data_IF_922387211261
#
_entry.id   IF_922387211261
#
_cell.length_a   1.000
_cell.length_b   1.000
_cell.length_c   1.000
_cell.angle_alpha   90.00
_cell.angle_beta   90.00
_cell.angle_gamma   90.00
#
_symmetry.space_group_name_H-M   'P 1'
#
loop_
_entity.id
_entity.type
_entity.pdbx_description
1 polymer ?
#
# COMPACT_ATOMS: atom_id res chain seq x y z
N UNK A 1 35.56 63.80 -42.81
CA UNK A 1 36.14 62.70 -43.14
C UNK A 1 37.17 62.52 -42.61
N UNK A 2 37.14 61.34 -41.31
CA UNK A 2 38.06 60.27 -40.53
C UNK A 2 38.48 58.90 -40.65
N UNK A 3 39.00 58.69 -41.22
CA UNK A 3 39.30 57.17 -42.24
C UNK A 3 38.67 55.64 -41.38
N UNK A 4 38.05 55.01 -42.28
CA UNK A 4 37.66 53.81 -41.72
C UNK A 4 38.47 52.68 -41.81
N UNK A 5 39.87 52.97 -41.46
CA UNK A 5 41.03 52.20 -41.24
C UNK A 5 40.97 51.69 -39.62
N UNK A 6 40.58 52.07 -38.29
CA UNK A 6 42.01 51.72 -37.38
C UNK A 6 40.44 50.86 -36.28
N UNK A 7 39.34 50.59 -36.60
CA UNK A 7 38.68 49.65 -35.86
C UNK A 7 38.94 47.90 -36.36
N UNK A 8 39.96 47.52 -37.03
CA UNK A 8 39.95 46.16 -37.23
C UNK A 8 40.99 44.94 -36.56
N UNK A 9 41.69 45.84 -35.48
CA UNK A 9 42.79 44.95 -35.15
C UNK A 9 42.52 45.43 -33.38
N UNK A 10 41.67 44.91 -32.94
CA UNK A 10 41.08 45.05 -31.47
C UNK A 10 40.38 43.99 -31.07
N UNK A 11 40.11 43.40 -32.11
CA UNK A 11 39.25 41.88 -32.04
C UNK A 11 39.80 40.39 -32.11
N UNK A 12 41.22 40.13 -32.27
CA UNK A 12 41.70 39.14 -32.15
C UNK A 12 43.03 38.72 -30.93
N UNK A 13 41.99 38.62 -29.96
CA UNK A 13 42.38 38.07 -28.61
C UNK A 13 41.98 37.60 -27.87
N UNK A 14 40.72 37.07 -27.96
CA UNK A 14 39.75 36.03 -26.70
C UNK A 14 40.29 34.51 -27.61
N UNK A 15 41.40 33.67 -26.43
CA UNK A 15 41.64 32.66 -26.32
C UNK A 15 40.17 31.47 -25.97
N UNK A 16 40.00 30.79 -26.89
CA UNK A 16 39.25 29.43 -26.59
C UNK A 16 39.69 28.96 -25.33
N UNK A 17 38.89 29.49 -24.05
CA UNK A 17 39.15 27.93 -22.91
C UNK A 17 38.01 27.33 -23.01
N UNK A 18 38.94 25.99 -23.49
CA UNK A 18 38.34 24.74 -23.74
C UNK A 18 37.56 24.75 -22.40
N UNK A 19 35.77 24.44 -22.42
CA UNK A 19 35.14 23.99 -21.06
C UNK A 19 34.32 23.10 -21.15
N UNK A 20 35.05 21.97 -21.90
CA UNK A 20 34.44 20.92 -22.47
C UNK A 20 34.23 19.61 -21.75
N UNK A 21 35.87 19.48 -20.85
CA UNK A 21 36.25 18.56 -20.11
C UNK A 21 35.54 18.25 -18.66
N UNK A 22 34.80 19.04 -17.97
CA UNK A 22 33.92 18.71 -16.91
C UNK A 22 32.88 18.34 -16.91
N UNK A 23 32.12 18.29 -17.95
CA UNK A 23 30.43 17.81 -18.22
C UNK A 23 30.76 16.41 -18.36
N UNK A 24 31.93 15.81 -19.50
CA UNK A 24 31.65 14.51 -19.55
C UNK A 24 32.05 13.39 -18.40
N UNK A 25 32.61 13.67 -17.08
CA UNK A 25 32.99 12.84 -16.16
C UNK A 25 31.75 12.66 -15.06
N UNK A 26 30.78 13.83 -15.00
CA UNK A 26 29.79 13.91 -14.32
C UNK A 26 28.29 13.02 -14.75
N UNK A 27 28.59 13.46 -16.78
CA UNK A 27 27.19 12.49 -17.33
C UNK A 27 27.51 10.69 -17.29
N UNK A 28 28.94 10.34 -17.44
CA UNK A 28 28.98 9.25 -17.48
C UNK A 28 28.95 8.61 -16.17
N UNK A 29 29.44 9.25 -14.61
CA UNK A 29 28.58 8.97 -13.87
C UNK A 29 27.17 8.83 -13.51
N UNK A 30 26.49 9.69 -13.31
CA UNK A 30 25.06 9.75 -13.67
C UNK A 30 24.24 8.12 -14.78
N UNK A 31 24.69 8.12 -15.87
CA UNK A 31 24.36 7.44 -16.66
C UNK A 31 25.26 5.39 -15.35
N UNK A 32 26.01 5.90 -15.86
CA UNK A 32 26.57 4.52 -14.86
C UNK A 32 25.40 3.79 -13.36
N UNK A 33 25.17 5.13 -12.83
CA UNK A 33 24.42 5.30 -11.19
C UNK A 33 22.91 4.27 -11.68
N UNK A 34 22.44 5.21 -13.24
CA UNK A 34 21.15 4.59 -13.51
C UNK A 34 21.35 3.03 -14.13
N UNK A 35 22.22 2.91 -14.71
CA UNK A 35 22.41 1.63 -15.02
C UNK A 35 22.37 0.74 -14.09
N UNK A 36 23.24 1.03 -12.84
CA UNK A 36 23.65 0.15 -11.98
C UNK A 36 22.37 -0.14 -10.84
N UNK A 37 21.37 1.06 -10.73
CA UNK A 37 19.90 1.29 -10.50
C UNK A 37 19.41 -0.01 -11.10
N UNK A 38 18.87 0.50 -12.16
CA UNK A 38 18.35 -0.62 -13.26
C UNK A 38 18.75 -1.94 -13.09
N UNK A 39 20.02 -1.72 -13.32
CA UNK A 39 20.26 -3.94 -12.65
C UNK A 39 20.21 -4.34 -11.52
N UNK A 40 20.17 -3.48 -10.53
CA UNK A 40 19.56 -4.30 -8.88
C UNK A 40 18.20 -4.30 -9.21
N UNK A 41 17.39 -3.56 -9.79
CA UNK A 41 15.81 -3.68 -9.96
C UNK A 41 15.70 -4.47 -10.55
N UNK A 42 16.57 -4.90 -11.75
CA UNK A 42 15.80 -6.32 -12.49
C UNK A 42 16.23 -7.20 -12.01
N UNK A 43 17.50 -7.60 -11.00
CA UNK A 43 17.86 -8.65 -9.75
C UNK A 43 16.90 -8.99 -9.12
N UNK A 44 16.57 -7.66 -8.36
CA UNK A 44 15.42 -8.17 -6.81
C UNK A 44 14.53 -8.59 -7.52
N UNK A 45 13.29 -8.46 -9.05
CA UNK A 45 12.57 -8.66 -9.60
C UNK A 45 13.00 -10.31 -10.21
N UNK A 46 13.94 -10.26 -10.77
CA UNK A 46 13.92 -11.98 -11.20
C UNK A 46 14.60 -12.92 -9.98
N UNK A 47 14.93 -12.32 -8.73
CA UNK A 47 14.97 -13.35 -7.20
C UNK A 47 14.09 -13.39 -6.67
N UNK A 48 12.86 -12.38 -6.70
CA UNK A 48 11.54 -12.32 -6.20
C UNK A 48 10.79 -13.70 -6.92
N UNK A 49 10.42 -13.16 -8.23
CA UNK A 49 10.19 -14.15 -8.95
C UNK A 49 10.60 -15.97 -9.20
N UNK A 50 11.87 -16.02 -9.10
CA UNK A 50 12.62 -17.43 -8.83
C UNK A 50 12.11 -18.16 -7.21
N UNK A 51 11.67 -17.63 -6.21
CA UNK A 51 11.66 -17.67 -4.91
C UNK A 51 10.25 -18.13 -5.06
N UNK A 52 8.92 -17.82 -5.90
CA UNK A 52 7.78 -18.46 -5.86
C UNK A 52 7.35 -19.09 -6.62
N UNK A 53 8.54 -19.90 -7.63
CA UNK A 53 8.42 -21.18 -8.28
C UNK A 53 9.00 -22.41 -7.80
N UNK A 54 8.58 -22.62 -6.14
CA UNK A 54 9.13 -24.11 -5.65
C UNK A 54 8.02 -24.94 -6.36
N UNK A 55 8.60 -25.96 -6.52
CA UNK A 55 7.73 -27.03 -7.31
C UNK A 55 7.37 -26.77 -9.01
N UNK A 56 7.31 -25.30 -9.48
CA UNK A 56 6.84 -25.13 -10.95
C UNK A 56 8.14 -25.85 -12.23
N UNK A 57 7.86 -26.54 -12.78
CA UNK A 57 8.78 -26.76 -13.66
C UNK A 57 9.64 -25.37 -14.57
N UNK A 58 10.50 -26.17 -15.19
CA UNK A 58 11.67 -25.39 -15.85
C UNK A 58 11.07 -24.57 -16.74
N UNK A 59 9.97 -25.03 -17.55
CA UNK A 59 9.08 -23.82 -18.57
C UNK A 59 8.53 -22.92 -17.83
N UNK A 60 8.05 -23.26 -16.46
CA UNK A 60 6.79 -22.04 -15.87
C UNK A 60 7.65 -20.97 -15.24
N UNK A 61 8.85 -21.42 -15.03
CA UNK A 61 9.61 -20.10 -14.31
C UNK A 61 9.84 -19.85 -15.31
N UNK A 62 10.26 -20.45 -16.75
CA UNK A 62 10.82 -19.34 -18.12
C UNK A 62 10.31 -18.39 -18.40
N UNK A 63 8.62 -18.40 -18.73
CA UNK A 63 7.88 -18.20 -18.79
C UNK A 63 7.23 -16.70 -17.97
N UNK A 64 7.35 -17.09 -16.21
CA UNK A 64 7.05 -15.87 -15.45
C UNK A 64 8.75 -14.99 -15.27
N UNK A 65 9.28 -15.46 -15.65
CA UNK A 65 10.69 -14.74 -15.77
C UNK A 65 10.38 -13.89 -16.88
N UNK A 66 9.94 -13.99 -18.32
CA UNK A 66 10.09 -13.64 -19.32
C UNK A 66 8.66 -12.69 -19.30
N UNK A 67 7.69 -12.98 -18.53
CA UNK A 67 6.31 -12.05 -18.24
C UNK A 67 6.39 -11.21 -17.18
N UNK A 68 7.48 -11.35 -16.24
CA UNK A 68 8.18 -10.45 -14.80
C UNK A 68 8.96 -9.53 -15.90
N UNK A 69 9.87 -9.35 -16.65
CA UNK A 69 10.49 -8.52 -17.47
C UNK A 69 9.80 -7.81 -18.56
N UNK A 70 8.70 -8.48 -19.69
CA UNK A 70 8.37 -8.06 -20.56
C UNK A 70 7.18 -7.47 -20.49
N UNK A 71 6.35 -7.88 -19.90
CA UNK A 71 5.22 -6.83 -19.41
C UNK A 71 5.25 -6.14 -18.21
N UNK A 72 4.36 -4.34 -18.91
CA UNK A 72 4.38 -3.90 -17.65
C UNK A 72 2.99 -4.08 -16.70
N UNK A 73 3.01 -3.54 -15.80
CA UNK A 73 2.21 -3.84 -14.70
C UNK A 73 1.93 -2.78 -13.75
N UNK A 74 1.33 -1.64 -14.54
CA UNK A 74 1.41 -0.21 -13.99
C UNK A 74 0.36 -0.06 -12.52
N UNK A 75 -0.62 -1.02 -12.51
CA UNK A 75 -1.47 -0.75 -11.35
C UNK A 75 -0.89 -1.19 -9.79
N UNK A 76 0.10 -2.41 -10.05
CA UNK A 76 0.59 -2.70 -9.05
C UNK A 76 2.20 -1.86 -8.75
N UNK A 77 2.62 -1.42 -9.84
CA UNK A 77 3.89 -0.82 -9.78
C UNK A 77 3.66 0.86 -9.31
N UNK A 78 2.63 0.95 -9.13
CA UNK A 78 1.73 2.84 -8.51
C UNK A 78 1.68 2.17 -7.19
N UNK A 79 1.18 1.09 -6.33
CA UNK A 79 1.09 1.01 -4.71
C UNK A 79 2.60 1.16 -4.56
N UNK A 80 2.65 2.45 -3.72
CA UNK A 80 3.47 3.15 -3.36
C UNK A 80 3.41 2.96 -1.90
N UNK A 81 2.75 2.91 -1.43
CA UNK A 81 2.48 2.41 0.06
C UNK A 81 2.20 1.26 1.05
N UNK A 82 3.10 1.00 1.47
CA UNK A 82 3.53 -0.29 2.59
C UNK A 82 2.78 0.01 4.01
N UNK A 83 2.02 -0.32 4.85
CA UNK A 83 1.06 -0.37 5.59
C UNK A 83 1.02 -1.87 6.43
N UNK A 84 1.27 -1.68 7.83
CA UNK A 84 0.96 -2.99 8.33
C UNK A 84 0.11 -2.63 9.77
N UNK A 85 -1.07 -3.79 9.53
CA UNK A 85 -2.22 -3.89 10.70
C UNK A 85 -2.87 -4.92 11.18
N UNK A 86 -3.89 -4.80 11.82
CA UNK A 86 -4.70 -6.19 11.80
C UNK A 86 -6.13 -6.19 11.79
N UNK A 87 -6.78 -7.22 10.96
CA UNK A 87 -8.30 -7.33 10.91
C UNK A 87 -8.69 -8.30 11.87
N UNK A 88 -9.68 -7.90 12.09
CA UNK A 88 -11.04 -8.84 12.69
C UNK A 88 -11.80 -9.24 12.01
N UNK A 89 -12.78 -10.27 11.86
CA UNK A 89 -13.97 -10.80 11.25
C UNK A 89 -14.99 -10.09 11.58
N UNK A 90 -15.87 -9.40 10.75
CA UNK A 90 -17.03 -8.15 11.44
C UNK A 90 -18.50 -9.34 12.02
N UNK A 91 -17.90 -10.47 12.20
CA UNK A 91 -19.13 -11.44 12.94
C UNK A 91 -18.33 -11.95 14.25
N UNK A 92 -16.69 -11.98 14.24
CA UNK A 92 -15.88 -12.85 15.41
C UNK A 92 -14.73 -11.89 15.52
N UNK A 93 -14.30 -11.05 16.34
CA UNK A 93 -13.18 -10.79 17.37
C UNK A 93 -12.53 -11.49 17.68
N UNK A 94 -12.29 -12.82 17.86
CA UNK A 94 -12.13 -13.64 18.63
C UNK A 94 -10.92 -13.78 17.23
N UNK A 95 -11.31 -14.16 15.88
CA UNK A 95 -10.42 -14.33 14.59
C UNK A 95 -9.90 -13.08 13.97
N UNK A 96 -8.53 -12.89 14.31
CA UNK A 96 -7.89 -11.62 13.71
C UNK A 96 -6.59 -12.25 13.03
N UNK A 97 -6.29 -11.28 11.81
CA UNK A 97 -5.40 -11.40 10.83
C UNK A 97 -4.52 -10.26 10.74
N UNK A 98 -2.94 -10.73 11.05
CA UNK A 98 -2.21 -9.70 10.51
C UNK A 98 -2.95 -9.23 8.95
N UNK A 99 -2.14 -8.16 8.31
CA UNK A 99 -2.45 -7.19 7.59
C UNK A 99 -1.89 -7.01 6.36
N UNK A 100 -0.93 -6.88 5.32
CA UNK A 100 0.06 -6.07 4.81
C UNK A 100 -0.50 -5.37 3.93
N UNK A 101 -1.02 -4.42 3.43
CA UNK A 101 -1.69 -3.22 2.87
C UNK A 101 -0.72 -2.22 1.89
N UNK A 102 -0.86 -3.28 0.47
CA UNK A 102 0.03 -2.15 -0.12
C UNK A 102 -0.99 -1.24 -1.41
N UNK A 103 -0.81 0.17 -0.95
CA UNK A 103 -1.83 1.00 -1.62
C UNK A 103 -1.27 1.76 -2.17
N UNK A 104 -2.68 2.83 -2.89
CA UNK A 104 -2.20 3.71 -3.89
C UNK A 104 -3.40 4.40 -3.79
N UNK A 105 -2.88 6.28 -3.61
CA UNK A 105 -4.14 7.05 -3.72
C UNK A 105 -4.52 7.10 -4.55
N UNK A 106 -5.76 7.13 -5.24
CA UNK A 106 -6.76 7.52 -6.52
C UNK A 106 -6.95 8.49 -6.79
N UNK A 107 -7.30 8.98 -5.75
CA UNK A 107 -7.71 10.55 -5.45
C UNK A 107 -7.30 10.96 -3.85
N UNK A 108 -7.54 12.17 -3.77
CA UNK A 108 -7.31 12.80 -2.74
C UNK A 108 -8.13 12.16 -1.11
N UNK A 109 -9.80 11.85 -2.08
CA UNK A 109 -10.44 11.05 -1.04
C UNK A 109 -11.09 10.25 -1.35
N UNK A 110 -9.69 8.99 -1.80
CA UNK A 110 -9.83 7.53 -2.00
C UNK A 110 -8.48 6.35 -2.37
N UNK A 111 -8.52 6.01 -1.51
CA UNK A 111 -6.97 4.79 -1.76
C UNK A 111 -7.63 3.76 -2.12
N UNK A 112 -6.82 2.68 -2.98
CA UNK A 112 -7.11 1.38 -3.04
C UNK A 112 -6.10 0.65 -2.55
N UNK A 113 -6.52 -0.69 -1.78
CA UNK A 113 -4.83 -1.60 -1.16
C UNK A 113 -5.53 -3.28 -1.46
N UNK A 114 -3.98 -3.36 -2.00
CA UNK A 114 -4.19 -4.83 -2.20
C UNK A 114 -3.68 -5.41 -0.79
N UNK A 115 -4.13 -6.24 0.04
CA UNK A 115 -4.12 -7.20 1.35
C UNK A 115 -3.60 -8.28 0.96
N UNK A 116 -2.04 -8.56 1.59
CA UNK A 116 -1.38 -9.86 1.83
C UNK A 116 -1.20 -10.73 3.24
N UNK A 117 -0.57 -11.70 3.10
CA UNK A 117 -0.58 -12.21 4.97
C UNK A 117 0.78 -11.47 5.02
N UNK A 118 1.89 -11.10 4.11
CA UNK A 118 3.51 -11.21 4.41
C UNK A 118 3.94 -9.81 3.78
N UNK A 119 4.80 -9.29 3.94
CA UNK A 119 5.78 -8.99 2.62
C UNK A 119 6.70 -9.57 2.18
N UNK A 120 6.70 -10.96 2.07
CA UNK A 120 7.29 -11.90 1.11
C UNK A 120 7.17 -11.62 -0.15
N UNK A 121 8.49 -12.29 -0.96
CA UNK A 121 7.71 -12.54 -2.26
C UNK A 121 6.61 -13.57 -2.81
N UNK A 122 6.70 -14.30 -2.36
CA UNK A 122 5.37 -15.86 -1.87
C UNK A 122 4.37 -15.37 -0.63
N UNK A 123 4.16 -13.98 -0.66
CA UNK A 123 2.90 -14.14 0.12
C UNK A 123 1.79 -14.07 -0.47
N UNK A 124 0.72 -14.43 0.34
CA UNK A 124 -0.19 -15.23 -0.07
C UNK A 124 -1.74 -13.84 -0.08
N UNK A 125 -2.56 -13.52 -1.36
CA UNK A 125 -3.55 -12.77 -1.99
C UNK A 125 -4.07 -12.87 -0.71
N UNK A 126 -4.83 -12.08 0.33
CA UNK A 126 -5.88 -12.52 1.09
C UNK A 126 -7.05 -11.66 1.06
N UNK A 127 -6.86 -10.25 0.31
CA UNK A 127 -7.82 -9.48 0.43
C UNK A 127 -7.92 -8.32 0.02
N UNK A 128 -9.10 -6.73 -0.13
CA UNK A 128 -8.84 -5.63 -0.51
C UNK A 128 -9.04 -4.60 0.47
N UNK A 129 -8.50 -3.80 0.00
CA UNK A 129 -9.43 -2.12 1.28
C UNK A 129 -9.50 -1.55 -0.25
N UNK A 130 -10.51 -0.55 0.47
CA UNK A 130 -10.87 1.08 -0.08
C UNK A 130 -10.52 1.80 1.18
N UNK A 131 -9.92 3.16 1.36
CA UNK A 131 -9.99 3.58 2.05
C UNK A 131 -10.86 4.94 1.35
N UNK A 132 -11.50 6.05 2.42
CA UNK A 132 -12.02 7.33 1.98
C UNK A 132 -12.37 8.17 2.68
N UNK A 133 -12.26 9.40 3.01
CA UNK A 133 -12.34 10.57 3.73
C UNK A 133 -13.02 10.69 4.52
N UNK A 134 -13.34 11.11 5.35
CA UNK A 134 -14.43 11.45 6.63
C UNK A 134 -15.43 11.89 5.52
N UNK A 135 -15.67 12.80 4.94
CA UNK A 135 -16.68 13.69 4.10
C UNK A 135 -17.12 12.88 3.52
N UNK A 136 -16.09 11.92 2.62
CA UNK A 136 -16.88 10.86 1.53
C UNK A 136 -17.65 9.75 2.22
N UNK A 137 -17.26 9.36 3.55
CA UNK A 137 -17.95 8.59 4.65
C UNK A 137 -19.43 9.26 4.85
N UNK A 138 -19.61 10.21 4.96
CA UNK A 138 -20.56 10.66 5.68
C UNK A 138 -21.59 11.02 4.90
N UNK A 139 -21.34 11.08 3.59
CA UNK A 139 -22.19 11.13 2.40
C UNK A 139 -22.89 9.86 2.12
N UNK A 140 -22.38 8.32 2.62
CA UNK A 140 -22.99 7.07 2.39
C UNK A 140 -23.92 6.92 2.77
N UNK A 141 -24.88 6.16 1.85
CA UNK A 141 -26.44 5.61 2.91
C UNK A 141 -26.10 4.55 4.18
N UNK A 142 -27.04 4.50 4.78
CA UNK A 142 -27.22 4.19 6.43
C UNK A 142 -26.45 2.17 5.98
N UNK A 143 -27.27 1.78 5.30
CA UNK A 143 -26.90 0.64 4.94
C UNK A 143 -25.49 -0.04 4.33
N UNK A 144 -24.92 1.20 3.94
CA UNK A 144 -23.56 0.86 3.17
C UNK A 144 -22.35 1.37 4.13
N UNK A 145 -22.83 2.43 5.21
CA UNK A 145 -22.02 2.94 6.26
C UNK A 145 -21.76 1.67 7.10
N UNK A 146 -22.34 0.42 7.24
CA UNK A 146 -22.43 -0.73 8.09
C UNK A 146 -21.00 -1.76 7.74
N UNK A 147 -20.18 -1.35 6.61
CA UNK A 147 -19.70 -2.06 5.36
C UNK A 147 -17.97 -1.38 6.38
N UNK A 148 -18.29 -0.60 7.19
CA UNK A 148 -16.43 0.44 7.00
C UNK A 148 -16.38 0.47 8.36
N UNK A 149 -15.40 0.46 9.21
CA UNK A 149 -14.26 0.75 9.87
C UNK A 149 -13.60 1.58 10.17
N UNK A 150 -13.73 2.62 11.34
CA UNK A 150 -12.65 3.61 11.15
C UNK A 150 -11.23 3.44 11.74
N UNK A 151 -10.00 4.22 10.98
CA UNK A 151 -8.90 4.31 11.22
C UNK A 151 -8.37 4.67 12.75
N UNK A 152 -9.43 5.14 13.65
CA UNK A 152 -8.79 6.20 15.06
C UNK A 152 -8.25 5.73 15.46
N UNK A 153 -8.56 4.42 16.17
CA UNK A 153 -7.66 3.64 16.88
C UNK A 153 -6.42 2.96 16.68
N UNK A 154 -6.63 2.85 15.45
CA UNK A 154 -5.38 1.76 15.13
C UNK A 154 -4.41 2.60 14.85
N UNK A 155 -4.51 4.14 14.54
CA UNK A 155 -3.98 4.99 14.20
C UNK A 155 -3.16 5.46 15.21
N UNK A 156 -3.96 5.90 16.44
CA UNK A 156 -3.15 6.17 17.97
C UNK A 156 -3.16 5.50 18.43
N UNK A 157 -3.31 4.20 18.98
CA UNK A 157 -2.82 3.07 19.54
C UNK A 157 -1.15 2.43 18.72
N UNK A 158 -0.77 2.97 17.81
CA UNK A 158 0.11 2.66 17.40
C UNK A 158 0.47 1.00 16.29
N UNK A 159 -0.72 -0.05 16.30
CA UNK A 159 -0.67 -1.25 15.40
C UNK A 159 -0.83 -0.87 14.22
N UNK A 160 -1.38 -0.32 13.73
CA UNK A 160 -1.21 0.07 12.38
C UNK A 160 0.12 1.06 11.80
N UNK A 161 0.93 0.33 11.18
CA UNK A 161 2.33 0.86 10.81
C UNK A 161 2.58 1.25 9.67
N UNK A 162 3.76 2.17 9.52
CA UNK A 162 4.22 1.97 8.50
C UNK A 162 6.12 2.10 7.88
N UNK A 163 6.38 0.38 7.78
CA UNK A 163 7.24 0.34 7.96
C UNK A 163 8.73 0.44 7.34
N UNK A 164 9.64 1.01 7.71
CA UNK A 164 10.69 1.61 7.14
C UNK A 164 10.66 3.06 6.42
N UNK A 165 9.53 4.10 7.21
CA UNK A 165 9.02 5.35 6.54
C UNK A 165 9.46 5.91 7.97
N UNK A 166 10.63 7.00 7.52
CA UNK A 166 10.97 7.85 8.88
C UNK A 166 10.10 8.21 9.40
N UNK A 167 10.17 8.71 10.91
CA UNK A 167 9.31 9.12 11.94
C UNK A 167 8.32 10.43 11.49
N UNK A 168 9.30 11.49 11.09
CA UNK A 168 8.34 12.64 10.38
C UNK A 168 7.40 12.68 9.58
N UNK A 169 7.33 12.06 8.19
CA UNK A 169 6.86 11.29 7.26
C UNK A 169 5.90 10.35 7.72
N UNK A 170 6.30 9.41 8.57
CA UNK A 170 5.21 8.62 9.32
C UNK A 170 3.84 9.45 10.04
N UNK A 171 4.55 10.26 10.58
CA UNK A 171 3.63 10.73 11.72
C UNK A 171 2.76 11.72 10.74
N UNK A 172 3.16 12.75 10.00
CA UNK A 172 2.50 13.30 9.01
C UNK A 172 1.45 12.63 7.98
N UNK A 173 2.10 11.24 7.54
CA UNK A 173 1.32 10.16 6.70
C UNK A 173 -0.18 9.72 7.91
N UNK A 174 -0.27 9.65 9.28
CA UNK A 174 -1.11 8.90 9.74
C UNK A 174 -2.20 10.20 10.37
N UNK A 175 -1.19 11.33 10.53
CA UNK A 175 -2.27 12.74 10.68
C UNK A 175 -3.48 12.74 9.16
N UNK A 176 -3.26 12.21 8.60
CA UNK A 176 -4.19 12.46 7.39
C UNK A 176 -5.10 11.06 7.28
N UNK A 177 -4.70 9.81 7.78
CA UNK A 177 -5.34 9.00 7.57
C UNK A 177 -6.02 8.56 8.98
N UNK A 178 -5.64 9.18 9.86
CA UNK A 178 -6.60 8.90 11.33
C UNK A 178 -8.19 9.46 10.51
N UNK A 179 -8.26 10.07 10.02
CA UNK A 179 -9.91 10.43 10.18
C UNK A 179 -10.69 9.98 8.91
N UNK A 180 -9.63 8.73 8.20
CA UNK A 180 -10.31 7.81 7.37
C UNK A 180 -11.09 6.91 7.89
N UNK A 181 -11.54 5.99 6.62
CA UNK A 181 -12.50 4.79 6.73
C UNK A 181 -12.20 3.99 5.81
N UNK A 182 -12.33 2.49 6.28
CA UNK A 182 -11.60 1.43 5.89
C UNK A 182 -13.00 0.71 5.22
N UNK A 183 -13.34 0.08 3.78
CA UNK A 183 -13.76 -0.90 3.96
C UNK A 183 -13.34 -2.00 3.26
N UNK A 184 -13.30 -3.74 3.78
CA UNK A 184 -12.34 -4.55 3.60
C UNK A 184 -13.16 -5.49 3.65
N UNK A 185 -12.53 -6.33 2.63
CA UNK A 185 -13.14 -8.01 2.48
C UNK A 185 -11.90 -8.85 2.37
N UNK A 186 -11.54 -9.60 3.03
CA UNK A 186 -11.01 -10.95 3.08
C UNK A 186 -11.49 -11.98 2.01
N UNK A 187 -10.34 -12.19 1.04
CA UNK A 187 -10.93 -13.32 -0.14
C UNK A 187 -10.59 -14.90 0.42
N UNK A 188 -9.49 -14.68 1.31
CA UNK A 188 -8.67 -16.08 1.70
C UNK A 188 -9.00 -16.32 3.09
N UNK A 189 -9.21 -16.85 3.95
CA UNK A 189 -9.24 -16.71 5.64
C UNK A 189 -8.08 -17.78 5.80
N UNK A 190 -7.19 -17.27 5.80
CA UNK A 190 -5.89 -17.49 6.13
C UNK A 190 -5.75 -18.32 7.50
N UNK A 191 -6.46 -18.03 8.66
CA UNK A 191 -6.44 -18.30 9.76
C UNK A 191 -7.27 -19.41 10.04
N UNK A 192 -7.92 -20.01 9.04
CA UNK A 192 -8.69 -21.29 8.88
C UNK A 192 -8.30 -22.18 8.26
N UNK A 193 -8.15 -21.79 6.69
CA UNK A 193 -8.24 -22.20 5.68
C UNK A 193 -7.01 -22.82 4.87
N UNK A 194 -6.63 -23.45 4.20
CA UNK A 194 -5.09 -23.48 3.40
C UNK A 194 -5.28 -23.44 2.00
N UNK A 195 -6.42 -23.10 2.26
CA UNK A 195 -6.83 -22.90 0.63
C UNK A 195 -8.07 -21.56 0.63
N UNK A 196 -8.17 -20.98 -0.31
CA UNK A 196 -8.78 -19.87 -0.73
C UNK A 196 -10.30 -20.07 -0.70
N UNK A 197 -11.08 -20.65 0.27
CA UNK A 197 -12.56 -21.14 0.28
C UNK A 197 -13.40 -20.65 0.57
N UNK A 198 -14.41 -20.69 -0.42
CA UNK A 198 -16.14 -19.65 0.37
C UNK A 198 -15.90 -18.35 -0.12
N UNK A 199 -16.86 -17.65 0.31
CA UNK A 199 -17.14 -16.06 -0.10
C UNK A 199 -16.07 -15.04 0.72
N UNK A 200 -15.80 -14.05 0.16
CA UNK A 200 -14.80 -12.75 0.90
C UNK A 200 -15.65 -12.65 2.06
N UNK A 201 -15.14 -12.47 2.93
CA UNK A 201 -15.33 -12.12 4.19
C UNK A 201 -15.37 -10.46 4.66
N UNK A 202 -16.07 -10.15 5.30
CA UNK A 202 -15.96 -8.49 5.71
C UNK A 202 -15.34 -8.47 6.79
N UNK A 203 -14.45 -7.63 6.67
CA UNK A 203 -13.63 -7.35 7.99
C UNK A 203 -13.48 -6.10 8.96
N UNK A 204 -13.52 -6.14 10.02
CA UNK A 204 -13.57 -4.71 10.35
C UNK A 204 -11.84 -4.39 11.39
N UNK A 205 -12.15 -3.06 11.89
CA UNK A 205 -10.86 -2.51 12.93
C UNK A 205 -11.21 -2.91 14.01
N UNK A 206 -10.48 -2.60 14.66
CA UNK A 206 -10.53 -2.02 16.31
C UNK A 206 -10.79 -0.84 16.65
N UNK A 207 -11.43 -0.81 18.24
CA UNK A 207 -11.69 0.51 18.44
C UNK A 207 -11.54 1.05 19.77
N UNK A 208 -10.65 -0.09 20.28
CA UNK A 208 -10.38 -0.06 22.04
C UNK A 208 -8.94 -0.94 22.13
N UNK A 209 -8.51 -0.39 23.09
CA UNK A 209 -7.49 -1.46 23.80
C UNK A 209 -8.00 -2.54 24.78
N UNK A 210 -7.64 -3.49 24.04
CA UNK A 210 -8.08 -4.99 24.46
C UNK A 210 -8.73 -5.80 23.70
N UNK A 211 -9.21 -5.15 22.72
CA UNK A 211 -9.73 -6.05 21.91
C UNK A 211 -8.44 -6.77 20.45
N UNK A 212 -7.18 -6.05 20.37
CA UNK A 212 -6.35 -6.84 19.31
C UNK A 212 -5.89 -7.39 20.40
N UNK A 213 -5.36 -8.74 19.35
CA UNK A 213 -4.53 -9.98 19.72
C UNK A 213 -3.07 -9.35 20.81
N UNK A 214 -2.70 -9.48 21.88
CA UNK A 214 -1.47 -8.48 21.69
C UNK A 214 0.05 -9.25 21.68
N UNK A 215 -0.38 -10.37 21.83
CA UNK A 215 0.53 -11.41 21.32
C UNK A 215 0.79 -11.46 19.93
N UNK A 216 -0.29 -11.11 19.02
CA UNK A 216 0.15 -11.18 17.60
C UNK A 216 0.82 -9.86 17.59
N UNK A 217 0.39 -8.69 18.15
CA UNK A 217 1.06 -7.25 17.80
C UNK A 217 2.72 -7.33 18.58
N UNK A 218 2.90 -8.14 19.34
CA UNK A 218 4.43 -8.54 19.84
C UNK A 218 4.87 -8.66 18.63
N UNK A 219 4.54 -10.27 18.39
CA UNK A 219 5.18 -11.18 17.46
C UNK A 219 5.64 -9.89 16.03
N UNK A 220 4.68 -9.26 15.93
CA UNK A 220 4.84 -8.64 14.61
C UNK A 220 6.04 -7.35 14.78
N UNK A 221 6.16 -6.71 15.96
CA UNK A 221 6.73 -5.74 16.31
C UNK A 221 7.86 -6.54 16.81
N UNK A 222 7.65 -7.61 17.46
CA UNK A 222 9.49 -8.37 17.48
C UNK A 222 10.03 -8.64 15.91
N UNK A 223 9.14 -9.12 14.63
CA UNK A 223 9.67 -9.53 13.39
C UNK A 223 10.03 -8.87 12.27
N UNK A 224 9.50 -7.12 12.70
CA UNK A 224 9.52 -5.81 11.96
C UNK A 224 10.72 -4.79 13.27
N UNK A 225 10.84 -5.21 13.93
CA UNK A 225 11.93 -4.47 14.76
C UNK A 225 11.12 -3.32 14.86
N UNK A 226 9.99 -2.95 15.21
CA UNK A 226 9.47 -2.21 15.98
C UNK A 226 8.58 -2.01 16.99
N UNK A 227 7.82 -1.29 17.58
CA UNK A 227 7.53 -0.81 18.61
C UNK A 227 5.96 -0.04 18.54
N UNK A 228 4.67 -1.11 18.55
CA UNK A 228 3.69 -0.01 18.55
C UNK A 228 3.34 1.00 19.78
N UNK A 229 3.84 0.57 21.18
CA UNK A 229 3.62 1.45 22.15
C UNK A 229 4.02 2.57 22.17
N UNK A 230 5.87 2.43 21.40
CA UNK A 230 6.45 3.25 21.25
C UNK A 230 5.90 4.70 20.08
N UNK A 231 5.06 4.04 18.65
CA UNK A 231 4.21 4.84 18.28
C UNK A 231 2.95 5.69 19.10
N UNK A 232 2.30 4.80 19.45
CA UNK A 232 1.11 5.40 20.72
C UNK A 232 1.59 6.29 20.80
N UNK A 233 3.02 6.20 22.03
CA UNK A 233 3.12 7.56 22.76
C UNK A 233 3.91 9.02 21.83
N UNK A 234 4.47 8.65 20.44
CA UNK A 234 4.67 9.33 19.42
C UNK A 234 3.52 10.10 18.77
N UNK A 235 2.20 9.45 18.74
CA UNK A 235 1.23 9.46 17.93
C UNK A 235 -0.03 10.38 19.38
N UNK A 236 0.17 10.49 20.26
CA UNK A 236 -0.44 10.89 21.23
C UNK A 236 -0.88 12.23 20.94
N UNK A 237 0.16 13.32 20.40
CA UNK A 237 -1.32 14.76 19.80
C UNK A 237 -1.00 15.02 18.72
N UNK A 238 -1.62 13.56 17.69
CA UNK A 238 -2.47 13.65 16.32
C UNK A 238 -4.23 13.98 16.93
N UNK A 239 -4.38 15.05 16.49
CA UNK A 239 -6.15 15.18 16.94
C UNK A 239 -6.94 14.17 16.22
N UNK A 240 -7.69 13.61 17.03
CA UNK A 240 -8.71 13.12 15.92
C UNK A 240 -10.22 13.46 16.31
N UNK A 241 -10.78 13.37 15.19
CA UNK A 241 -12.23 14.05 15.39
C UNK A 241 -13.18 12.85 16.06
N UNK A 242 -14.70 13.17 16.26
CA UNK A 242 -15.25 11.99 16.98
C UNK A 242 -15.55 11.14 15.41
N UNK A 243 -16.01 9.68 15.26
CA UNK A 243 -16.02 8.71 14.80
C UNK A 243 -17.21 9.31 14.22
N UNK A 244 -17.58 9.18 12.87
CA UNK A 244 -18.94 9.69 11.84
C UNK A 244 -19.88 8.44 12.14
N UNK A 245 -21.32 8.72 12.88
CA UNK A 245 -22.44 7.81 12.93
C UNK A 245 -22.68 6.85 11.42
N UNK A 246 -22.60 5.57 11.96
CA UNK A 246 -22.81 4.83 11.43
C UNK A 246 -21.81 3.61 10.92
N UNK A 247 -20.11 4.17 11.18
CA UNK A 247 -19.24 3.28 11.27
C UNK A 247 -18.97 1.98 12.31
N UNK A 248 -18.21 0.97 12.08
CA UNK A 248 -17.91 0.28 13.11
C UNK A 248 -19.25 -0.55 13.97
N UNK A 249 -19.82 -1.35 12.81
CA UNK A 249 -21.45 -1.50 12.97
C UNK A 249 -21.50 -2.39 14.33
N UNK A 250 -20.31 -3.26 13.97
CA UNK A 250 -20.36 -4.16 15.22
C UNK A 250 -20.53 -3.54 16.55
N UNK A 251 -19.92 -2.81 16.68
CA UNK A 251 -20.11 -2.36 18.20
C UNK A 251 -21.50 -2.06 18.58
N UNK A 252 -22.70 -1.84 17.84
CA UNK A 252 -24.23 -1.76 18.37
C UNK A 252 -24.31 -3.26 18.43
N UNK A 253 -23.64 -4.35 18.75
CA UNK A 253 -23.93 -5.71 18.90
C UNK A 253 -24.57 -6.54 17.94
N UNK A 254 -25.09 -5.70 16.60
CA UNK A 254 -24.98 -6.69 15.66
C UNK A 254 -24.23 -6.09 14.41
N UNK A 255 -23.67 -7.27 13.76
CA UNK A 255 -22.67 -7.08 12.56
C UNK A 255 -23.60 -7.37 11.31
N UNK A 256 -22.59 -7.39 10.14
CA UNK A 256 -22.93 -7.87 8.81
C UNK A 256 -22.07 -9.23 8.52
N UNK A 257 -22.02 -9.97 7.40
CA UNK A 257 -21.12 -10.58 6.82
C UNK A 257 -22.01 -11.00 5.82
N UNK A 258 -20.79 -11.10 4.71
CA UNK A 258 -21.57 -11.52 3.20
C UNK A 258 -21.67 -13.04 3.34
N UNK A 259 -22.79 -13.66 2.70
CA UNK A 259 -23.02 -15.28 2.12
C UNK A 259 -23.63 -15.17 0.91
N UNK A 260 -23.16 -16.47 0.73
CA UNK A 260 -24.00 -17.06 -0.77
C UNK A 260 -25.36 -17.16 -0.95
N UNK A 261 -26.10 -16.69 -2.01
CA UNK A 261 -27.43 -17.06 -2.14
C UNK A 261 -27.50 -17.42 -3.57
N UNK A 262 -28.42 -18.46 -3.73
CA UNK A 262 -29.06 -18.63 -4.77
C UNK A 262 -29.56 -17.81 -5.82
N UNK A 263 -29.28 -17.23 -6.84
CA UNK A 263 -29.82 -16.09 -7.82
C UNK A 263 -30.45 -16.92 -9.40
N UNK A 264 -31.22 -16.00 -10.20
CA UNK A 264 -31.82 -16.90 -11.38
C UNK A 264 -30.61 -16.64 -12.24
N UNK A 265 -29.89 -17.53 -12.85
CA UNK A 265 -29.22 -16.59 -14.19
C UNK A 265 -29.32 -16.47 -15.17
N UNK A 266 -29.12 -15.36 -15.82
CA UNK A 266 -29.66 -14.21 -16.76
C UNK A 266 -28.66 -14.66 -18.00
N UNK A 267 -29.48 -15.45 -19.38
CA UNK A 267 -28.54 -15.02 -20.31
C UNK A 267 -29.12 -14.11 -21.47
N UNK A 268 -27.89 -13.71 -21.97
CA UNK A 268 -28.56 -12.78 -23.09
C UNK A 268 -28.95 -13.39 -24.41
N UNK A 269 -29.19 -14.80 -24.42
CA UNK A 269 -30.14 -15.19 -25.57
C UNK A 269 -31.33 -15.03 -24.98
N UNK A 270 -32.44 -14.96 -23.44
CA UNK A 270 -33.35 -14.76 -23.34
C UNK A 270 -34.43 -13.66 -23.66
N UNK A 271 -33.74 -12.54 -24.18
CA UNK A 271 -34.25 -11.36 -24.52
C UNK A 271 -34.84 -11.31 -25.80
N UNK A 272 -36.95 -12.07 -25.71
CA UNK A 272 -37.69 -11.89 -26.39
C UNK A 272 -38.41 -11.50 -25.73
#
# INVERSE_FOLDING_TARGET
MRNRRELSNELSGASESSGSDAFMPLAAGVVAGLAAAAGVLIGRRANAIARVGEGHSAKHRLLDLASGVMQPKYPLQAMSTWLNGFHMYADDMGRQVEAHHFCIHLRHDLHQCVIFDSNRPDARLIGIEYIISEERFRQLPAEEKRLWHSHHYEVKSGTLIAPGIPELAERAYFQDLVSTYGKTFHTWQIDRDEFPYGPPQLMMGFTQDGQVNEAMVAERDARLGVSSEDRKRRRYGIPVPDIAEGANAWESGTSVQTTLAEVPFRDVSGSS
#
